data_IF_781340412108
#
_entry.id   IF_781340412108
#
_cell.length_a   1.000
_cell.length_b   1.000
_cell.length_c   1.000
_cell.angle_alpha   90.00
_cell.angle_beta   90.00
_cell.angle_gamma   90.00
#
_symmetry.space_group_name_H-M   'P 1'
#
loop_
_entity.id
_entity.type
_entity.pdbx_description
1 polymer ?
#
# COMPACT_ATOMS: atom_id res chain seq x y z
N UNK A 1 33.17 -47.98 -45.73
CA UNK A 1 32.35 -46.88 -45.60
C UNK A 1 31.28 -47.09 -44.81
N UNK A 2 31.70 -46.75 -43.55
CA UNK A 2 30.43 -46.76 -42.43
C UNK A 2 30.03 -45.31 -41.79
N UNK A 3 29.18 -44.68 -42.16
CA UNK A 3 28.16 -43.38 -41.88
C UNK A 3 27.64 -43.57 -40.58
N UNK A 4 28.27 -42.98 -39.54
CA UNK A 4 27.92 -43.03 -38.41
C UNK A 4 26.48 -41.29 -38.28
N UNK A 5 25.06 -42.17 -38.11
CA UNK A 5 24.29 -40.71 -37.91
C UNK A 5 24.64 -40.41 -36.44
N UNK A 6 24.88 -38.62 -36.71
CA UNK A 6 24.84 -38.43 -35.47
C UNK A 6 23.24 -37.05 -34.92
N UNK A 7 22.48 -38.32 -34.38
CA UNK A 7 21.29 -37.11 -33.85
C UNK A 7 21.48 -36.32 -32.71
N UNK A 8 21.36 -35.06 -33.33
CA UNK A 8 21.37 -33.91 -32.39
C UNK A 8 20.17 -33.90 -31.90
N UNK A 9 19.84 -34.41 -31.06
CA UNK A 9 18.25 -33.72 -29.73
C UNK A 9 18.44 -32.59 -29.41
N UNK A 10 17.77 -31.89 -29.77
CA UNK A 10 17.23 -30.49 -29.68
C UNK A 10 16.53 -30.43 -28.39
N UNK A 11 17.66 -29.84 -27.22
CA UNK A 11 16.82 -29.68 -25.73
C UNK A 11 15.67 -28.67 -25.91
N UNK A 12 14.67 -28.74 -25.91
CA UNK A 12 13.78 -27.40 -26.26
C UNK A 12 13.76 -27.17 -24.34
N UNK A 13 14.56 -26.30 -23.82
CA UNK A 13 14.13 -25.35 -22.65
C UNK A 13 12.90 -24.63 -22.80
N UNK A 14 12.02 -24.81 -22.49
CA UNK A 14 10.97 -23.85 -21.99
C UNK A 14 11.30 -22.98 -20.50
N UNK A 15 11.47 -22.02 -21.55
CA UNK A 15 11.54 -20.68 -20.16
C UNK A 15 9.87 -20.85 -20.06
N UNK A 16 9.88 -21.22 -18.50
CA UNK A 16 8.08 -21.19 -17.71
C UNK A 16 8.30 -19.31 -17.25
N UNK A 17 8.17 -18.13 -17.81
CA UNK A 17 8.01 -17.17 -17.25
C UNK A 17 7.38 -17.28 -16.63
N UNK A 18 7.78 -17.41 -15.14
CA UNK A 18 6.85 -17.14 -14.20
C UNK A 18 6.31 -16.06 -14.09
N UNK A 19 4.77 -15.46 -14.62
CA UNK A 19 4.31 -13.88 -13.96
C UNK A 19 4.32 -13.59 -13.30
N UNK A 20 5.07 -12.48 -12.28
CA UNK A 20 4.45 -12.32 -11.42
C UNK A 20 3.76 -12.33 -10.44
N UNK A 21 3.09 -12.86 -9.70
CA UNK A 21 1.36 -13.00 -8.98
C UNK A 21 0.96 -12.32 -8.92
N UNK A 22 0.17 -11.40 -8.75
CA UNK A 22 -0.70 -10.62 -8.32
C UNK A 22 -1.14 -10.49 -6.82
N UNK A 23 -1.31 -9.40 -6.12
CA UNK A 23 -1.95 -9.97 -4.84
C UNK A 23 -3.79 -10.59 -5.62
N UNK A 24 -4.61 -10.60 -5.71
CA UNK A 24 -5.73 -10.80 -6.37
C UNK A 24 -6.03 -12.38 -6.61
N UNK A 25 -4.52 -12.62 -7.49
CA UNK A 25 -4.62 -13.98 -8.24
C UNK A 25 -4.09 -15.10 -6.88
N UNK A 26 -3.28 -14.29 -6.16
CA UNK A 26 -2.43 -15.39 -4.96
C UNK A 26 -3.69 -15.64 -3.75
N UNK A 27 -4.29 -14.54 -3.50
CA UNK A 27 -5.04 -13.95 -2.29
C UNK A 27 -6.26 -14.34 -2.63
N UNK A 28 -6.99 -15.68 -2.79
CA UNK A 28 -8.54 -15.76 -3.04
C UNK A 28 -9.44 -15.62 -1.86
N UNK A 29 -10.63 -14.63 -2.16
CA UNK A 29 -11.76 -15.02 -1.23
C UNK A 29 -12.06 -16.25 -0.60
N UNK A 30 -12.86 -16.16 1.00
CA UNK A 30 -13.19 -16.92 1.95
C UNK A 30 -14.04 -17.86 0.86
N UNK A 31 -13.96 -19.25 0.66
CA UNK A 31 -15.45 -19.83 0.90
C UNK A 31 -16.56 -19.12 0.88
N UNK A 32 -17.71 -19.12 -0.24
CA UNK A 32 -18.94 -18.00 -0.02
C UNK A 32 -18.54 -16.81 -0.34
N UNK A 33 -17.77 -15.81 -0.16
CA UNK A 33 -17.48 -14.62 -0.39
C UNK A 33 -17.07 -14.82 -2.12
N UNK A 34 -17.32 -13.37 -2.14
CA UNK A 34 -17.06 -12.79 -4.09
C UNK A 34 -16.70 -11.52 -3.58
N UNK A 35 -15.80 -10.99 -4.93
CA UNK A 35 -14.96 -9.82 -4.73
C UNK A 35 -16.62 -8.99 -5.40
N UNK A 36 -16.88 -8.08 -5.15
CA UNK A 36 -17.21 -7.04 -5.77
C UNK A 36 -16.26 -6.50 -7.08
N UNK A 37 -17.39 -6.40 -8.26
CA UNK A 37 -17.24 -5.78 -9.91
C UNK A 37 -16.76 -4.35 -9.60
N UNK A 38 -15.52 -4.16 -10.25
CA UNK A 38 -14.99 -2.16 -10.11
C UNK A 38 -14.62 -2.43 -11.73
N UNK A 39 -14.38 -1.25 -11.69
CA UNK A 39 -14.34 -0.18 -13.34
C UNK A 39 -12.60 -0.82 -13.29
N UNK A 40 -11.84 -0.75 -14.13
CA UNK A 40 -10.34 -1.17 -14.58
C UNK A 40 -9.76 -0.29 -14.28
N UNK A 41 -9.78 0.91 -14.23
CA UNK A 41 -9.24 2.17 -13.99
C UNK A 41 -9.22 2.57 -11.97
N UNK A 42 -9.75 1.97 -11.45
CA UNK A 42 -9.92 2.07 -10.34
C UNK A 42 -9.06 1.73 -9.18
N UNK A 43 -9.22 2.76 -8.31
CA UNK A 43 -8.16 2.50 -7.43
C UNK A 43 -8.23 0.84 -6.37
N UNK A 44 -9.37 0.18 -6.66
CA UNK A 44 -9.38 -0.93 -6.06
C UNK A 44 -9.22 -2.12 -7.00
N UNK A 45 -8.94 -1.70 -8.20
CA UNK A 45 -8.58 -2.68 -9.21
C UNK A 45 -6.92 -2.54 -9.42
N UNK A 46 -6.15 -0.88 -9.10
CA UNK A 46 -5.12 -0.92 -9.18
C UNK A 46 -3.84 -1.86 -7.70
N UNK A 47 -5.29 -1.93 -6.73
CA UNK A 47 -4.52 -2.50 -5.06
C UNK A 47 -4.52 -3.83 -5.57
N UNK A 48 -5.61 -4.97 -6.08
CA UNK A 48 -5.80 -5.75 -6.86
C UNK A 48 -4.81 -5.95 -7.48
N UNK A 49 -4.08 -5.46 -8.50
CA UNK A 49 -2.95 -5.69 -9.78
C UNK A 49 -1.59 -5.61 -8.96
N UNK A 50 -1.48 -5.25 -8.17
CA UNK A 50 -0.36 -5.28 -7.14
C UNK A 50 0.70 -6.29 -6.71
N UNK A 51 1.94 -5.96 -7.91
CA UNK A 51 2.53 -7.55 -7.78
C UNK A 51 3.20 -8.18 -6.83
N UNK A 52 3.16 -9.52 -6.13
CA UNK A 52 3.89 -9.88 -4.58
C UNK A 52 5.07 -10.38 -4.80
N UNK A 53 5.90 -10.31 -3.80
CA UNK A 53 7.39 -11.25 -4.11
C UNK A 53 7.10 -12.42 -4.01
N UNK A 54 7.88 -13.52 -4.36
CA UNK A 54 7.65 -14.80 -3.95
C UNK A 54 6.50 -15.24 -2.56
N UNK A 55 6.28 -16.70 -2.85
CA UNK A 55 5.93 -16.97 -1.31
C UNK A 55 6.97 -17.37 -0.41
N UNK A 56 6.36 -16.89 0.51
CA UNK A 56 7.78 -17.03 1.83
C UNK A 56 8.66 -16.06 1.71
N UNK A 57 8.81 -14.54 0.59
CA UNK A 57 9.56 -13.70 1.31
C UNK A 57 9.48 -13.14 2.64
N UNK A 58 10.24 -12.37 2.98
CA UNK A 58 10.41 -11.95 4.19
C UNK A 58 10.30 -10.71 3.70
N UNK A 59 9.98 -10.07 5.08
CA UNK A 59 9.71 -8.24 4.98
C UNK A 59 11.02 -7.78 4.96
N UNK A 60 11.74 -6.93 4.22
CA UNK A 60 13.00 -6.11 4.62
C UNK A 60 12.78 -5.09 5.00
N UNK A 61 13.77 -4.09 5.93
CA UNK A 61 13.70 -2.74 6.39
C UNK A 61 14.57 -2.27 5.24
N UNK A 62 14.16 -0.76 5.65
CA UNK A 62 14.93 0.11 4.61
C UNK A 62 16.63 0.06 3.93
N UNK A 63 17.33 -0.64 5.00
CA UNK A 63 18.55 -1.36 5.18
C UNK A 63 19.07 -2.30 5.38
N UNK A 64 18.17 -3.47 4.70
CA UNK A 64 17.90 -4.38 3.67
C UNK A 64 18.28 -5.74 4.99
N UNK A 65 18.29 -5.18 6.11
CA UNK A 65 17.36 -6.65 7.60
C UNK A 65 15.82 -6.94 6.93
N UNK A 66 15.76 -8.03 7.97
CA UNK A 66 14.45 -8.33 7.95
C UNK A 66 14.08 -7.86 8.90
N UNK A 67 12.57 -7.78 9.03
CA UNK A 67 11.79 -7.30 10.14
C UNK A 67 11.34 -8.33 11.10
N UNK A 68 12.13 -8.28 12.08
CA UNK A 68 11.55 -9.15 13.64
C UNK A 68 10.44 -9.53 13.45
N UNK A 69 9.06 -9.10 13.70
CA UNK A 69 8.29 -9.60 13.60
C UNK A 69 7.45 -10.01 12.40
N UNK A 70 8.16 -11.19 11.56
CA UNK A 70 8.38 -11.87 10.34
C UNK A 70 7.00 -12.45 10.40
N UNK A 71 6.00 -13.09 11.36
CA UNK A 71 4.62 -13.73 11.61
C UNK A 71 4.08 -13.07 11.23
N UNK A 72 3.59 -11.43 11.13
CA UNK A 72 2.85 -10.42 10.98
C UNK A 72 2.49 -10.28 9.37
N UNK A 73 3.38 -10.87 8.93
CA UNK A 73 3.09 -10.89 7.54
C UNK A 73 2.63 -11.86 6.75
N UNK A 74 1.70 -12.10 5.57
CA UNK A 74 1.39 -13.07 4.92
C UNK A 74 2.18 -12.95 3.37
N UNK A 75 1.91 -11.84 2.84
CA UNK A 75 2.71 -11.93 1.51
C UNK A 75 3.19 -10.30 1.49
N UNK A 76 3.93 -10.03 0.38
CA UNK A 76 5.27 -9.25 0.82
C UNK A 76 4.57 -8.53 -0.73
N UNK A 77 4.45 -6.86 -1.13
CA UNK A 77 4.11 -6.03 -2.37
C UNK A 77 5.74 -5.96 -2.75
N UNK A 78 5.60 -6.22 -4.26
CA UNK A 78 6.85 -6.00 -5.00
C UNK A 78 6.72 -4.30 -5.53
N UNK A 79 7.39 -3.94 -4.24
CA UNK A 79 7.46 -2.22 -4.43
C UNK A 79 8.69 -2.00 -3.21
N UNK A 80 9.55 -1.13 -3.79
CA UNK A 80 10.39 -0.86 -3.80
C UNK A 80 10.60 0.71 -2.65
N UNK A 81 11.50 0.38 -1.47
CA UNK A 81 10.79 1.20 -0.34
C UNK A 81 11.62 2.31 -0.19
N UNK A 82 13.28 2.27 -1.33
CA UNK A 82 14.12 3.06 -1.15
C UNK A 82 15.24 2.68 -0.13
N UNK A 83 16.45 3.06 0.40
CA UNK A 83 17.63 3.30 1.54
C UNK A 83 17.34 4.01 2.92
N UNK A 84 16.04 5.44 2.72
CA UNK A 84 16.07 5.44 3.66
C UNK A 84 14.82 5.58 4.79
N UNK A 85 15.10 5.89 6.32
CA UNK A 85 14.27 5.41 6.90
C UNK A 85 12.87 6.57 6.50
N UNK A 86 12.24 6.61 5.40
CA UNK A 86 10.70 7.01 4.96
C UNK A 86 9.86 6.65 5.19
N UNK A 87 9.52 5.50 4.31
CA UNK A 87 8.24 5.01 4.35
C UNK A 87 8.06 4.35 5.12
N UNK A 88 6.84 5.03 6.43
CA UNK A 88 6.83 4.23 7.01
C UNK A 88 5.24 3.69 7.07
N UNK A 89 4.56 3.83 8.22
CA UNK A 89 3.08 3.31 8.43
C UNK A 89 2.03 4.09 7.28
N UNK A 90 1.91 5.32 7.64
CA UNK A 90 1.22 6.58 6.99
C UNK A 90 1.84 6.33 5.98
N UNK A 91 2.98 6.95 5.51
CA UNK A 91 3.93 6.66 4.33
C UNK A 91 3.50 5.50 3.06
N UNK A 92 3.29 4.16 3.55
CA UNK A 92 3.06 3.03 2.39
C UNK A 92 1.40 4.04 2.03
N UNK A 93 0.42 4.18 2.54
CA UNK A 93 -1.05 5.09 2.33
C UNK A 93 -0.66 5.54 1.62
N UNK A 94 0.04 6.39 1.80
CA UNK A 94 0.39 8.13 0.94
C UNK A 94 1.16 7.73 -0.28
N UNK A 95 1.78 6.31 -0.27
CA UNK A 95 2.92 6.43 -1.55
C UNK A 95 1.75 5.05 -1.96
N UNK A 96 0.84 4.29 -1.91
CA UNK A 96 -0.57 3.69 -2.85
C UNK A 96 -1.22 4.47 -3.61
N UNK A 97 -1.27 5.34 -2.83
CA UNK A 97 -2.52 6.03 -3.44
C UNK A 97 -1.77 7.19 -4.50
N UNK A 98 -0.87 7.49 -4.05
CA UNK A 98 0.30 8.40 -5.02
C UNK A 98 0.32 7.84 -6.19
N UNK A 99 0.86 6.45 -5.91
CA UNK A 99 1.64 5.86 -7.59
C UNK A 99 0.29 5.65 -7.90
N UNK A 100 -1.11 5.43 -7.52
CA UNK A 100 -2.58 5.16 -8.64
C UNK A 100 -2.71 6.10 -9.21
N UNK A 101 -2.58 7.58 -8.82
CA UNK A 101 -2.64 8.63 -9.01
C UNK A 101 -1.58 8.99 -10.09
N UNK A 102 -0.62 9.07 -9.76
CA UNK A 102 0.57 9.40 -10.91
C UNK A 102 0.65 8.36 -12.22
N UNK A 103 0.36 6.62 -12.18
CA UNK A 103 -0.10 6.27 -12.95
C UNK A 103 -0.91 6.43 -14.16
N UNK A 104 -2.05 7.36 -13.74
CA UNK A 104 -3.23 7.60 -14.34
C UNK A 104 -3.12 9.28 -14.82
N UNK A 105 -1.49 9.47 -14.30
CA UNK A 105 -1.55 11.17 -14.81
C UNK A 105 -2.53 12.03 -14.26
N UNK A 106 -3.05 11.31 -13.29
CA UNK A 106 -3.94 12.52 -12.31
C UNK A 106 -3.13 13.36 -11.45
N UNK A 107 -1.51 14.07 -12.17
CA UNK A 107 -1.08 14.70 -11.22
C UNK A 107 -1.48 15.72 -10.57
N UNK A 108 -2.70 16.17 -10.47
CA UNK A 108 -3.16 17.69 -10.04
C UNK A 108 -4.05 16.65 -8.31
N UNK A 109 -4.60 15.85 -7.91
CA UNK A 109 -4.59 15.20 -7.41
C UNK A 109 -3.76 14.52 -6.26
N UNK A 110 -2.95 14.55 -6.77
CA UNK A 110 -1.79 14.00 -6.18
C UNK A 110 -1.11 15.20 -5.31
N UNK A 111 -1.84 15.30 -3.87
CA UNK A 111 -1.30 16.32 -2.42
C UNK A 111 -1.52 15.56 -1.23
N UNK A 112 -0.86 16.24 -0.51
CA UNK A 112 -1.00 15.64 0.91
C UNK A 112 -0.09 16.82 1.61
N UNK A 113 -0.89 16.90 3.32
CA UNK A 113 -0.52 18.16 4.17
C UNK A 113 0.53 17.49 4.90
N UNK A 114 1.31 18.52 5.42
CA UNK A 114 2.30 17.56 6.78
C UNK A 114 2.00 18.40 7.33
N UNK A 115 2.53 17.82 8.40
CA UNK A 115 2.56 17.98 9.80
C UNK A 115 1.48 19.12 10.11
N UNK A 116 2.33 20.59 9.66
CA UNK A 116 2.47 22.02 9.95
C UNK A 116 1.10 22.12 9.31
N UNK A 117 0.20 21.71 8.48
CA UNK A 117 -0.97 22.11 7.76
C UNK A 117 -0.58 22.18 6.48
N UNK A 118 0.50 22.50 6.30
CA UNK A 118 1.29 22.84 4.55
C UNK A 118 0.28 22.10 3.22
N UNK A 119 0.00 22.23 2.33
CA UNK A 119 -0.53 21.31 1.55
C UNK A 119 0.75 21.41 0.52
N UNK A 120 1.14 19.96 0.35
CA UNK A 120 2.37 19.39 -0.91
C UNK A 120 1.59 19.00 -2.08
N UNK A 121 1.84 20.07 -3.07
CA UNK A 121 1.52 19.75 -4.36
C UNK A 121 2.30 18.96 -5.62
N UNK A 122 1.89 18.27 -6.02
CA UNK A 122 3.03 17.19 -6.94
C UNK A 122 3.18 17.57 -7.99
N UNK A 123 2.19 18.01 -8.72
CA UNK A 123 2.19 19.05 -9.60
C UNK A 123 3.07 20.30 -9.82
N UNK A 124 2.93 21.13 -9.08
CA UNK A 124 3.21 22.06 -8.49
C UNK A 124 5.30 21.89 -8.30
N UNK A 125 5.20 20.41 -7.37
CA UNK A 125 6.81 20.33 -7.92
C UNK A 125 7.56 19.94 -9.34
N UNK A 126 6.51 19.11 -10.18
CA UNK A 126 7.17 18.90 -11.17
C UNK A 126 7.10 19.73 -12.08
N UNK A 127 6.40 21.31 -11.98
CA UNK A 127 6.74 22.67 -12.51
C UNK A 127 7.72 23.10 -12.32
N UNK A 128 8.44 22.53 -11.84
CA UNK A 128 10.32 23.14 -11.38
C UNK A 128 9.87 23.99 -9.58
N UNK A 129 8.58 23.83 -9.08
CA UNK A 129 9.22 24.59 -7.80
C UNK A 129 9.59 23.41 -6.50
N UNK A 130 9.82 23.73 -5.26
CA UNK A 130 10.39 23.00 -4.33
C UNK A 130 10.17 23.65 -3.11
N UNK A 131 9.83 22.52 -1.71
CA UNK A 131 9.63 23.07 -0.67
C UNK A 131 10.89 23.03 0.09
N UNK A 132 10.86 24.29 0.71
CA UNK A 132 11.47 24.53 2.17
C UNK A 132 10.83 24.74 3.32
N UNK A 133 11.77 24.04 4.17
CA UNK A 133 11.11 23.81 5.60
C UNK A 133 12.35 24.27 6.93
N UNK A 134 11.74 25.35 7.03
CA UNK A 134 12.84 26.22 8.48
C UNK A 134 12.18 26.43 9.50
N UNK A 135 11.57 24.91 10.46
CA UNK A 135 11.22 24.95 11.30
C UNK A 135 9.85 24.74 11.28
N UNK A 136 9.30 25.59 11.57
CA UNK A 136 7.78 25.67 11.69
C UNK A 136 6.73 26.33 10.35
N UNK A 137 8.12 27.01 9.43
CA UNK A 137 7.60 27.73 8.15
C UNK A 137 7.82 26.81 7.21
N UNK A 138 7.37 26.93 6.74
CA UNK A 138 7.53 25.85 5.05
C UNK A 138 6.49 26.69 4.06
N UNK A 139 7.78 26.67 2.93
CA UNK A 139 6.69 27.55 1.85
C UNK A 139 7.35 27.07 0.24
N UNK A 140 6.67 27.23 -0.20
CA UNK A 140 7.51 26.95 -2.04
C UNK A 140 8.19 28.21 -2.36
N UNK A 141 9.45 27.24 -3.10
CA UNK A 141 10.54 28.49 -4.11
C UNK A 141 10.59 27.72 -4.98
N UNK A 142 10.97 28.81 -6.69
CA UNK A 142 11.27 28.10 -7.60
C UNK A 142 12.79 28.32 -7.55
N UNK A 143 13.26 26.51 -7.89
CA UNK A 143 14.24 25.96 -7.91
C UNK A 143 15.29 26.54 -9.18
N UNK A 144 14.35 27.12 -10.50
CA UNK A 144 15.48 26.98 -11.17
C UNK A 144 15.28 25.35 -12.16
N UNK A 145 14.81 25.07 -11.81
CA UNK A 145 14.65 23.27 -12.60
C UNK A 145 13.26 23.39 -13.16
N UNK A 146 13.89 23.22 -14.84
CA UNK A 146 12.30 22.49 -15.82
C UNK A 146 11.52 22.02 -15.00
N UNK A 147 10.02 21.78 -16.15
CA UNK A 147 8.90 20.83 -15.88
C UNK A 147 9.92 19.55 -16.14
N UNK A 148 9.31 18.39 -15.00
CA UNK A 148 9.72 17.20 -15.15
C UNK A 148 8.85 15.93 -14.30
N UNK A 149 7.90 15.17 -15.06
CA UNK A 149 7.25 14.19 -14.45
C UNK A 149 7.40 13.21 -14.80
N UNK A 150 8.55 12.91 -14.63
CA UNK A 150 9.46 11.88 -14.52
C UNK A 150 8.86 11.13 -13.21
N UNK A 151 9.29 9.86 -13.33
CA UNK A 151 9.34 8.72 -11.95
C UNK A 151 10.32 8.77 -10.85
N UNK A 152 11.70 9.32 -11.21
CA UNK A 152 12.29 9.90 -10.64
C UNK A 152 11.92 11.14 -9.52
N UNK A 153 11.27 12.13 -10.29
CA UNK A 153 10.78 13.67 -10.05
C UNK A 153 9.72 13.38 -8.70
N UNK A 154 9.02 12.23 -9.67
CA UNK A 154 7.43 11.83 -8.14
C UNK A 154 8.11 10.91 -7.16
N UNK A 155 9.05 10.49 -7.20
CA UNK A 155 9.95 9.81 -6.17
C UNK A 155 10.33 10.82 -4.92
N UNK A 156 11.24 11.65 -5.82
CA UNK A 156 11.78 13.12 -4.72
C UNK A 156 10.91 13.45 -4.17
N UNK A 157 9.73 14.29 -4.81
CA UNK A 157 8.47 14.46 -3.87
C UNK A 157 7.61 13.30 -2.86
N UNK A 158 7.52 12.00 -3.01
CA UNK A 158 7.22 11.40 -1.91
C UNK A 158 8.40 11.52 -0.83
N UNK A 159 9.70 11.47 -1.06
CA UNK A 159 10.83 11.67 0.17
C UNK A 159 10.31 12.54 0.86
N UNK A 160 9.99 13.93 0.07
CA UNK A 160 9.61 15.02 0.69
C UNK A 160 8.15 15.03 1.67
N UNK A 161 7.25 14.03 0.86
CA UNK A 161 6.05 14.02 1.58
C UNK A 161 6.01 13.41 3.06
N UNK A 162 7.28 12.52 3.19
CA UNK A 162 7.59 11.37 3.82
C UNK A 162 8.15 11.95 5.15
N UNK A 163 8.82 12.84 4.85
CA UNK A 163 9.37 13.70 5.73
C UNK A 163 8.86 14.61 6.77
N UNK A 164 7.71 14.85 6.28
CA UNK A 164 6.56 16.20 6.73
C UNK A 164 5.31 15.29 7.14
N UNK A 165 4.86 14.41 6.42
CA UNK A 165 3.40 14.31 6.49
C UNK A 165 3.52 13.16 7.99
N UNK A 166 2.20 12.26 8.19
CA UNK A 166 2.22 10.95 9.25
C UNK A 166 0.72 10.99 9.45
N UNK A 167 1.12 9.91 10.54
CA UNK A 167 -0.33 9.54 10.75
C UNK A 167 -1.43 10.69 11.40
N UNK A 168 -0.11 11.84 12.27
CA UNK A 168 -1.44 13.05 12.69
C UNK A 168 -1.62 13.81 11.32
N UNK A 169 -1.21 13.85 10.18
CA UNK A 169 -1.21 14.69 9.40
C UNK A 169 -2.49 14.04 8.60
N UNK A 170 -2.40 12.84 8.04
CA UNK A 170 -3.41 11.57 7.31
C UNK A 170 -4.65 12.00 8.08
N UNK A 171 -4.75 11.54 9.32
CA UNK A 171 -5.90 12.01 9.82
C UNK A 171 -6.50 12.60 9.98
N UNK A 172 -6.34 13.36 9.98
CA UNK A 172 -6.87 15.14 10.24
C UNK A 172 -7.33 15.39 8.84
N UNK A 173 -6.86 14.64 7.50
CA UNK A 173 -6.88 15.20 5.50
C UNK A 173 -8.15 13.93 5.36
N UNK A 174 -8.57 12.96 6.31
CA UNK A 174 -8.98 12.35 5.39
C UNK A 174 -10.32 12.06 6.39
N UNK A 175 -11.32 12.48 5.54
CA UNK A 175 -12.86 12.45 6.05
C UNK A 175 -12.93 10.83 6.95
N UNK A 176 -13.70 10.91 7.42
CA UNK A 176 -14.02 9.70 8.93
C UNK A 176 -15.52 8.71 7.61
N UNK A 177 -15.37 7.93 7.46
CA UNK A 177 -16.70 6.79 7.02
C UNK A 177 -17.24 5.48 7.49
N UNK A 178 -18.07 5.26 7.47
CA UNK A 178 -18.76 4.64 8.24
C UNK A 178 -18.21 3.08 7.45
N UNK A 179 -18.16 2.02 8.75
CA UNK A 179 -17.80 0.89 8.53
C UNK A 179 -18.26 -0.39 7.56
N UNK A 180 -19.78 0.60 7.89
CA UNK A 180 -20.64 -0.24 6.68
C UNK A 180 -20.32 -0.13 5.24
N UNK A 181 -20.30 0.78 4.81
CA UNK A 181 -19.39 1.41 3.57
C UNK A 181 -17.77 0.85 3.02
N UNK A 182 -17.63 0.34 4.11
CA UNK A 182 -16.18 -0.51 4.27
C UNK A 182 -15.45 -0.62 2.85
N UNK A 183 -14.57 -0.05 1.68
CA UNK A 183 -13.85 -0.53 0.28
C UNK A 183 -12.30 -0.52 0.41
N UNK A 184 -12.30 -1.16 -0.88
CA UNK A 184 -10.99 -1.30 -1.02
C UNK A 184 -10.06 0.22 -1.01
N UNK A 185 -8.88 0.83 -0.49
CA UNK A 185 -8.23 1.94 -0.02
C UNK A 185 -8.55 3.21 0.67
N UNK A 186 -9.68 2.09 1.81
CA UNK A 186 -10.10 2.77 2.88
C UNK A 186 -9.08 2.70 3.77
N UNK A 187 -8.92 4.05 5.05
CA UNK A 187 -7.47 3.11 5.47
C UNK A 187 -8.13 3.64 6.96
N UNK A 188 -7.60 2.20 8.35
CA UNK A 188 -7.96 2.59 9.39
C UNK A 188 -6.54 3.34 10.06
N UNK A 189 -6.86 4.36 10.68
CA UNK A 189 -5.69 5.15 10.68
C UNK A 189 -6.22 6.22 12.25
N UNK A 190 -4.69 6.02 12.97
CA UNK A 190 -4.69 6.61 14.51
C UNK A 190 -4.10 7.45 14.45
N UNK A 191 -4.02 8.62 14.08
CA UNK A 191 -3.10 10.13 14.45
C UNK A 191 -2.63 9.84 15.54
N UNK A 192 -1.64 10.56 15.87
CA UNK A 192 -0.70 10.89 16.44
C UNK A 192 0.81 10.23 17.33
N UNK A 193 1.09 10.23 18.07
CA UNK A 193 3.07 9.69 18.80
C UNK A 193 2.30 9.21 20.04
N UNK A 194 2.15 7.99 20.07
CA UNK A 194 2.00 7.04 18.96
C UNK A 194 0.89 6.84 18.20
N UNK A 195 1.32 6.56 16.81
CA UNK A 195 0.00 6.78 16.10
C UNK A 195 0.53 5.39 15.08
N UNK A 196 -0.79 4.97 14.01
CA UNK A 196 -0.55 4.17 13.08
C UNK A 196 -1.08 3.89 12.17
N UNK A 197 -1.23 3.40 11.00
CA UNK A 197 -2.29 3.41 9.67
C UNK A 197 -2.01 1.91 9.34
N UNK A 198 -3.15 1.17 8.80
CA UNK A 198 -3.14 -0.08 7.75
C UNK A 198 -4.14 0.45 6.45
N UNK A 199 -3.82 0.28 5.42
CA UNK A 199 -4.79 0.29 3.98
C UNK A 199 -5.28 -1.22 3.84
N UNK A 200 -7.18 -0.92 3.75
CA UNK A 200 -8.06 -1.83 2.86
C UNK A 200 -7.27 -2.62 1.43
N UNK A 201 -6.71 -3.39 1.52
CA UNK A 201 -6.29 -4.34 0.01
C UNK A 201 -7.28 -4.54 -0.88
N UNK A 202 -8.36 -5.35 -0.32
CA UNK A 202 -9.41 -5.68 -0.83
C UNK A 202 -10.30 -6.43 0.07
N UNK A 203 -11.91 -6.31 -0.24
CA UNK A 203 -13.16 -6.33 0.30
C UNK A 203 -13.81 -7.52 -1.06
N UNK A 204 -14.20 -8.59 -0.03
CA UNK A 204 -15.43 -9.51 -0.64
C UNK A 204 -16.49 -9.72 0.50
N UNK A 205 -17.75 -10.03 -0.18
CA UNK A 205 -19.01 -10.17 0.00
C UNK A 205 -19.72 -11.19 0.11
N UNK A 206 -20.17 -11.89 1.43
CA UNK A 206 -21.12 -12.97 1.14
C UNK A 206 -22.03 -12.78 0.94
N UNK A 207 -22.91 -13.15 -0.32
CA UNK A 207 -23.88 -12.96 -1.73
C UNK A 207 -25.11 -12.82 -0.61
N UNK A 208 -25.39 -13.73 0.84
CA UNK A 208 -26.15 -13.98 1.07
C UNK A 208 -26.77 -12.96 1.96
N UNK A 209 -25.69 -13.38 2.82
CA UNK A 209 -25.48 -12.36 3.83
C UNK A 209 -25.08 -10.79 4.56
N UNK A 210 -24.67 -10.10 3.22
CA UNK A 210 -24.38 -8.82 3.07
C UNK A 210 -22.94 -8.82 3.78
N UNK A 211 -22.48 -9.54 4.96
CA UNK A 211 -20.98 -9.76 5.53
C UNK A 211 -19.72 -9.61 4.77
N UNK A 212 -19.01 -8.91 5.59
CA UNK A 212 -18.10 -8.48 4.51
C UNK A 212 -16.47 -9.49 4.90
N UNK A 213 -15.92 -9.69 4.30
CA UNK A 213 -14.24 -9.79 4.51
C UNK A 213 -13.16 -9.00 3.51
N UNK A 214 -12.11 -8.25 4.46
CA UNK A 214 -11.38 -7.30 3.94
C UNK A 214 -9.88 -8.06 4.47
N UNK A 215 -9.13 -7.59 3.19
CA UNK A 215 -7.49 -7.36 3.25
C UNK A 215 -6.43 -6.11 3.71
N UNK A 216 -5.78 -6.43 4.83
CA UNK A 216 -4.95 -5.19 5.44
C UNK A 216 -3.92 -5.37 4.48
N UNK A 217 -3.02 -4.24 4.84
CA UNK A 217 -1.51 -4.20 4.43
C UNK A 217 -0.89 -2.63 5.47
N UNK A 218 0.47 -2.81 5.71
CA UNK A 218 0.84 -1.77 6.20
C UNK A 218 2.31 -1.96 5.67
N UNK A 219 3.33 -0.57 5.99
CA UNK A 219 4.87 -0.40 6.76
C UNK A 219 4.46 -0.41 7.99
N UNK A 220 5.88 -0.47 8.50
CA UNK A 220 5.84 -0.10 9.61
C UNK A 220 7.07 0.58 10.17
N UNK A 221 7.59 1.37 11.37
CA UNK A 221 8.70 1.57 11.84
C UNK A 221 9.77 0.34 12.49
N UNK A 222 11.45 0.15 11.95
CA UNK A 222 11.38 1.04 10.97
C UNK A 222 11.05 1.09 9.59
N UNK A 223 11.39 2.13 8.42
CA UNK A 223 10.83 1.69 7.22
C UNK A 223 11.12 0.44 6.86
N UNK A 224 9.52 -0.15 5.99
CA UNK A 224 10.05 -1.32 5.49
C UNK A 224 8.91 -1.75 4.50
N UNK A 225 9.28 -2.99 3.51
CA UNK A 225 8.37 -3.33 2.56
C UNK A 225 6.59 -3.53 2.95
N UNK A 226 6.17 -3.31 2.06
CA UNK A 226 4.45 -3.07 2.04
C UNK A 226 4.22 -4.58 2.37
N UNK A 227 3.37 -4.90 3.22
CA UNK A 227 3.25 -6.47 3.54
C UNK A 227 1.46 -6.41 4.28
N UNK A 228 0.71 -7.61 3.41
CA UNK A 228 -0.41 -8.18 3.50
C UNK A 228 -0.44 -8.82 5.03
N UNK A 229 -1.41 -8.14 6.03
CA UNK A 229 -1.33 -8.72 7.42
C UNK A 229 -2.05 -10.18 7.43
N UNK A 230 -1.28 -11.10 8.24
CA UNK A 230 -2.35 -12.09 8.82
C UNK A 230 -3.45 -11.82 9.94
N UNK A 231 -4.74 -12.10 9.78
CA UNK A 231 -5.16 -12.12 10.70
C UNK A 231 -5.16 -13.22 12.12
N UNK A 232 -4.60 -11.92 13.22
CA UNK A 232 -4.17 -12.62 14.53
C UNK A 232 -5.39 -12.85 14.89
N UNK A 233 -6.64 -13.08 14.48
CA UNK A 233 -7.56 -13.42 15.81
C UNK A 233 -8.55 -14.77 14.78
N UNK A 234 -8.39 -15.28 13.84
CA UNK A 234 -8.65 -16.10 13.28
C UNK A 234 -8.33 -16.97 11.95
N UNK A 235 -7.32 -17.85 12.34
CA UNK A 235 -6.32 -18.90 11.85
C UNK A 235 -7.24 -19.11 10.47
N UNK A 236 -8.32 -19.48 10.47
CA UNK A 236 -9.49 -20.14 9.02
C UNK A 236 -9.51 -18.58 8.36
N UNK A 237 -9.80 -17.96 8.77
CA UNK A 237 -10.34 -16.73 7.74
C UNK A 237 -8.99 -15.89 6.97
N UNK A 238 -7.47 -15.93 7.86
CA UNK A 238 -6.35 -15.17 8.01
C UNK A 238 -6.06 -15.36 6.21
N UNK A 239 -5.60 -14.52 5.59
CA UNK A 239 -5.22 -13.11 5.98
C UNK A 239 -6.50 -12.17 5.99
N UNK A 240 -7.64 -13.00 5.95
CA UNK A 240 -8.93 -11.77 5.50
C UNK A 240 -8.93 -11.70 6.87
N UNK A 241 -9.57 -10.63 6.83
CA UNK A 241 -10.31 -9.83 8.60
C UNK A 241 -11.40 -9.74 7.94
N UNK A 242 -12.82 -10.10 9.52
CA UNK A 242 -14.02 -9.55 9.06
C UNK A 242 -14.35 -8.53 11.14
N UNK A 243 -15.23 -8.05 10.43
CA UNK A 243 -15.50 -7.02 11.91
C UNK A 243 -17.09 -7.66 12.21
N UNK A 244 -16.50 -8.26 13.71
CA UNK A 244 -17.84 -8.98 14.23
C UNK A 244 -18.76 -7.49 14.95
N UNK A 245 -20.09 -7.95 15.35
CA UNK A 245 -20.52 -7.21 16.45
C UNK A 245 -19.78 -7.44 18.04
N UNK A 246 -18.85 -8.72 18.07
CA UNK A 246 -18.57 -9.69 19.32
C UNK A 246 -17.28 -8.83 19.45
N UNK A 247 -16.51 -8.40 18.58
CA UNK A 247 -15.14 -7.78 18.68
C UNK A 247 -15.41 -6.31 19.54
N UNK A 248 -16.25 -5.95 20.03
CA UNK A 248 -17.13 -4.45 20.47
C UNK A 248 -16.35 -3.57 19.54
N UNK A 249 -16.32 -3.78 18.43
CA UNK A 249 -15.86 -2.61 17.66
C UNK A 249 -14.67 -2.54 17.41
N UNK A 250 -13.68 -3.41 18.04
CA UNK A 250 -12.02 -3.60 18.01
C UNK A 250 -11.47 -4.16 16.61
N UNK A 251 -10.47 -3.55 15.97
CA UNK A 251 -9.89 -4.47 14.90
C UNK A 251 -8.45 -4.84 15.19
N UNK A 252 -8.49 -6.07 15.82
CA UNK A 252 -6.84 -6.54 15.79
C UNK A 252 -5.98 -6.87 15.03
N UNK A 253 -4.79 -6.54 14.62
CA UNK A 253 -4.07 -6.54 13.87
C UNK A 253 -2.70 -7.22 14.59
N UNK A 254 -2.08 -7.40 13.84
CA UNK A 254 -0.42 -8.24 14.36
C UNK A 254 0.07 -7.50 15.04
N UNK A 255 0.17 -6.05 15.33
CA UNK A 255 1.23 -5.18 15.50
C UNK A 255 0.44 -3.70 16.44
N UNK A 256 -1.27 -3.78 15.87
CA UNK A 256 -1.83 -2.35 16.79
C UNK A 256 -3.08 -3.14 16.69
N UNK A 257 -4.13 -1.81 17.56
CA UNK A 257 -5.41 -2.39 17.52
C UNK A 257 -6.07 -0.91 17.06
N UNK A 258 -6.67 -1.05 15.97
CA UNK A 258 -7.71 -0.45 15.83
C UNK A 258 -9.32 0.16 16.27
N UNK A 259 -9.90 0.86 15.85
CA UNK A 259 -11.45 0.90 16.66
C UNK A 259 -11.94 0.90 15.01
N UNK A 260 -13.70 0.84 15.20
CA UNK A 260 -14.36 0.65 14.05
C UNK A 260 -14.68 2.63 13.17
N UNK A 261 -14.13 2.91 14.37
CA UNK A 261 -14.39 4.69 14.25
C UNK A 261 -12.95 5.50 13.58
N UNK A 262 -11.60 4.44 13.64
CA UNK A 262 -10.67 4.56 13.02
C UNK A 262 -10.98 4.77 11.32
N UNK A 263 -12.17 4.34 10.49
CA UNK A 263 -11.83 4.49 9.36
C UNK A 263 -12.15 5.41 8.56
N UNK A 264 -11.31 5.54 7.42
CA UNK A 264 -11.26 6.99 6.63
C UNK A 264 -10.97 6.62 5.56
N UNK A 265 -11.25 7.78 4.73
CA UNK A 265 -11.13 6.96 3.34
C UNK A 265 -10.58 8.39 2.28
N UNK A 266 -9.97 8.14 1.29
CA UNK A 266 -9.69 9.55 0.53
C UNK A 266 -10.35 9.90 -0.45
N UNK A 267 -10.42 11.24 -0.81
CA UNK A 267 -11.54 11.96 -1.53
C UNK A 267 -11.63 11.45 -2.92
#
# INVERSE_FOLDING_TARGET
MKYLLICAGLLLIVFHSWGQERLADRIAPPSGYVRETCSDNSFTTYLRNLPLLPKGSKVLLYNGKEKANWAAAFAVVDMEIGNRDLQQCADAVIRLRAEYLWKHKRYADIKFNFTSGFTAEYKKWAEGNRIKVNDNQVQWYASGKGVDYSYKTFRNYLDMVFMYAGTASLSRELPAVLYTSLQPGDVFIKGGSPGHAVIVMDVAIHPNTGKKVFLLAQSYMPAQQIHILVNPTSRNLSPWYELTETDAGKLYTPEWIFEKKDLKRFK
#
